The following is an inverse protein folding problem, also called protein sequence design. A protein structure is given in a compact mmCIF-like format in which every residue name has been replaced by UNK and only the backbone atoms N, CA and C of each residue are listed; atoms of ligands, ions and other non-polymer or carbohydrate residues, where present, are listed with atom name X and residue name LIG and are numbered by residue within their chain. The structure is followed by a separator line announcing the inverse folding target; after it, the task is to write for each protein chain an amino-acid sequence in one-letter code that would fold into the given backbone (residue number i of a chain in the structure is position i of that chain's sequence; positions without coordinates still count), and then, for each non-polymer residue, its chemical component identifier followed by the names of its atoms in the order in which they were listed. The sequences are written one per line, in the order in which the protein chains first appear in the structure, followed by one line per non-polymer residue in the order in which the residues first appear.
data_IF_680633020852
#
_entry.id   IF_680633020852
#
_cell.length_a   1.000
_cell.length_b   1.000
_cell.length_c   1.000
_cell.angle_alpha   90.00
_cell.angle_beta   90.00
_cell.angle_gamma   90.00
#
_symmetry.space_group_name_H-M   'P 1'
#
loop_
_entity.id
_entity.type
_entity.pdbx_description
1 polymer ?
#
# COMPACT_ATOMS: atom_id res chain seq x y z
N UNK A 1 15.56 47.85 2.75
CA UNK A 1 13.99 48.30 1.33
C UNK A 1 14.21 46.72 0.34
N UNK A 2 13.51 46.69 0.10
CA UNK A 2 12.71 45.92 -1.23
C UNK A 2 11.87 46.53 -1.96
N UNK A 3 12.16 46.21 -3.07
CA UNK A 3 11.36 46.73 -4.39
C UNK A 3 10.86 45.57 -5.05
N UNK A 4 9.39 45.69 -5.21
CA UNK A 4 8.46 45.22 -6.19
C UNK A 4 8.68 45.70 -7.56
N UNK A 5 9.37 44.61 -8.25
CA UNK A 5 9.60 44.42 -10.16
C UNK A 5 8.57 44.64 -11.07
N UNK A 6 7.36 44.54 -10.45
CA UNK A 6 6.09 44.56 -10.73
C UNK A 6 5.79 45.24 -11.39
N UNK A 7 5.74 46.05 -9.93
CA UNK A 7 4.53 47.88 -10.22
C UNK A 7 5.92 49.08 -10.01
N UNK A 8 7.17 48.53 -9.70
CA UNK A 8 8.20 49.18 -9.06
C UNK A 8 8.24 50.05 -7.67
N UNK A 9 7.40 49.78 -6.85
CA UNK A 9 7.17 50.26 -5.92
C UNK A 9 8.17 49.38 -4.49
N UNK A 10 8.07 50.76 -3.50
CA UNK A 10 9.51 50.73 -2.81
C UNK A 10 8.80 50.34 -1.38
N UNK A 11 9.55 49.28 -0.84
CA UNK A 11 9.00 49.17 1.01
C UNK A 11 9.87 49.08 1.68
N UNK A 12 9.74 50.21 2.67
CA UNK A 12 10.76 49.90 3.86
C UNK A 12 10.95 48.70 4.64
N UNK A 13 10.04 48.06 4.98
CA UNK A 13 10.18 46.79 5.73
C UNK A 13 9.81 45.34 4.73
N UNK A 14 10.44 43.83 5.09
CA UNK A 14 10.43 42.77 4.09
C UNK A 14 8.47 42.52 4.15
N UNK A 15 7.87 42.86 5.67
CA UNK A 15 6.74 42.14 5.93
C UNK A 15 5.69 43.39 4.79
N UNK A 16 6.31 44.30 4.77
CA UNK A 16 4.95 45.19 3.89
C UNK A 16 5.24 44.73 2.62
N UNK A 17 6.65 44.71 1.90
CA UNK A 17 6.70 43.77 0.50
C UNK A 17 5.88 42.62 0.48
N UNK A 18 5.98 41.33 1.15
CA UNK A 18 5.45 40.07 1.25
C UNK A 18 3.85 40.80 1.44
N UNK A 19 3.00 41.62 2.36
CA UNK A 19 1.80 41.35 2.69
C UNK A 19 1.24 42.19 1.27
N UNK A 20 1.67 43.46 0.20
CA UNK A 20 1.65 43.80 -0.86
C UNK A 20 1.79 42.91 -2.01
N UNK A 21 2.40 41.88 -2.08
CA UNK A 21 2.45 41.17 -3.29
C UNK A 21 1.59 39.93 -3.30
N UNK A 22 0.76 39.37 -1.79
CA UNK A 22 -0.31 38.75 -1.14
C UNK A 22 -1.71 39.14 -1.73
N UNK A 23 -1.52 40.48 -1.87
CA UNK A 23 -2.78 41.52 -1.89
C UNK A 23 -2.94 42.18 -2.84
N UNK A 24 -2.01 43.03 -3.68
CA UNK A 24 -2.30 43.89 -5.11
C UNK A 24 -2.76 43.27 -6.25
N UNK A 25 -3.59 43.76 -6.60
CA UNK A 25 -4.43 43.50 -8.26
C UNK A 25 -3.24 43.07 -9.39
N UNK A 26 -1.98 43.86 -9.26
CA UNK A 26 -0.88 43.54 -10.15
C UNK A 26 -0.08 42.22 -10.27
N UNK A 27 -0.78 41.35 -8.99
CA UNK A 27 0.20 40.36 -8.84
C UNK A 27 -0.85 39.22 -9.07
N UNK A 28 -1.89 39.26 -9.81
CA UNK A 28 -2.62 37.86 -9.89
C UNK A 28 -2.12 36.89 -10.46
N UNK A 29 -0.94 36.61 -11.53
CA UNK A 29 0.00 35.66 -11.78
C UNK A 29 0.99 35.20 -11.15
N UNK A 30 0.67 35.54 -9.39
CA UNK A 30 2.34 34.95 -8.20
C UNK A 30 1.98 33.69 -8.15
N UNK A 31 2.65 32.97 -7.82
CA UNK A 31 2.87 31.43 -7.41
C UNK A 31 2.63 31.74 -5.62
N UNK A 32 1.95 31.50 -4.96
CA UNK A 32 1.82 31.67 -3.68
C UNK A 32 2.77 31.11 -2.50
N UNK A 33 3.44 29.94 -2.96
CA UNK A 33 4.04 29.20 -2.19
C UNK A 33 5.84 29.41 -2.96
N UNK A 34 5.91 30.07 -3.73
CA UNK A 34 7.42 30.14 -3.99
C UNK A 34 7.25 31.63 -4.41
N UNK A 35 6.17 32.57 -3.97
CA UNK A 35 6.46 33.96 -4.53
C UNK A 35 7.33 34.29 -5.30
N UNK A 36 7.27 33.17 -7.06
CA UNK A 36 7.21 33.54 -7.93
C UNK A 36 6.29 34.50 -9.02
N UNK A 37 6.45 35.61 -9.80
CA UNK A 37 5.96 36.37 -10.82
C UNK A 37 6.00 35.74 -11.81
N UNK A 38 4.87 35.91 -12.57
CA UNK A 38 4.66 35.39 -13.81
C UNK A 38 3.84 36.32 -15.14
N UNK A 39 4.44 36.18 -16.43
CA UNK A 39 3.81 36.90 -17.10
C UNK A 39 2.19 36.71 -17.91
N UNK A 40 1.97 35.53 -17.19
CA UNK A 40 0.62 35.14 -17.75
C UNK A 40 0.31 34.07 -17.04
N UNK A 41 -0.98 33.50 -16.64
CA UNK A 41 -2.00 32.75 -15.71
C UNK A 41 -1.35 31.28 -16.49
N UNK A 42 -1.19 30.68 -17.65
CA UNK A 42 -0.88 29.59 -18.41
C UNK A 42 0.48 29.73 -17.61
N UNK A 43 1.21 30.60 -17.87
CA UNK A 43 3.10 30.73 -17.61
C UNK A 43 3.12 30.12 -15.93
N UNK A 44 1.96 30.54 -14.68
CA UNK A 44 2.12 30.20 -13.58
C UNK A 44 1.91 29.11 -13.32
N UNK A 45 0.19 28.39 -13.86
CA UNK A 45 -0.03 27.40 -13.91
C UNK A 45 0.94 25.92 -14.20
N UNK A 46 1.48 26.03 -15.50
CA UNK A 46 2.69 25.35 -15.92
C UNK A 46 4.21 24.97 -14.69
N UNK A 47 4.68 26.39 -14.11
CA UNK A 47 5.23 26.36 -12.86
C UNK A 47 4.81 25.28 -11.63
N UNK A 48 2.91 25.93 -11.49
CA UNK A 48 3.00 25.07 -10.46
C UNK A 48 3.08 23.48 -10.62
N UNK A 49 2.47 23.07 -11.80
CA UNK A 49 2.66 21.35 -12.73
C UNK A 49 3.98 21.17 -12.14
N UNK A 50 5.34 21.89 -13.03
CA UNK A 50 6.17 21.21 -12.82
C UNK A 50 7.63 21.40 -12.13
N UNK A 51 7.52 22.25 -11.13
CA UNK A 51 7.85 22.64 -9.74
C UNK A 51 8.33 21.74 -8.59
N UNK A 52 9.51 21.62 -8.80
CA UNK A 52 9.89 20.01 -7.51
C UNK A 52 9.00 21.18 -6.08
N UNK A 53 8.95 22.02 -6.04
CA UNK A 53 8.81 22.88 -5.02
C UNK A 53 7.01 22.79 -4.59
N UNK A 54 6.16 22.32 -5.41
CA UNK A 54 4.85 21.91 -5.80
C UNK A 54 4.46 20.32 -5.99
N UNK A 55 3.72 20.25 -4.79
CA UNK A 55 3.28 18.25 -4.93
C UNK A 55 1.74 18.07 -5.81
N UNK A 56 1.75 18.08 -6.77
CA UNK A 56 0.25 18.27 -7.51
C UNK A 56 0.28 16.99 -8.18
N UNK A 57 -0.68 16.70 -7.86
CA UNK A 57 -1.29 15.39 -8.64
C UNK A 57 -1.65 15.55 -10.32
N UNK A 58 -1.02 14.89 -10.84
CA UNK A 58 -1.25 15.01 -12.30
C UNK A 58 -1.91 13.60 -12.71
N UNK A 59 -2.96 12.96 -12.33
CA UNK A 59 -3.73 12.19 -12.42
C UNK A 59 -5.28 13.06 -12.42
N UNK A 60 -5.11 14.28 -11.64
CA UNK A 60 -6.87 14.79 -11.73
C UNK A 60 -6.79 15.72 -12.32
N UNK A 61 -7.72 15.96 -12.91
CA UNK A 61 -8.08 17.23 -13.62
C UNK A 61 -7.74 18.81 -12.87
N UNK A 62 -8.26 18.53 -11.66
CA UNK A 62 -8.14 19.94 -10.65
C UNK A 62 -6.63 20.10 -10.15
N UNK A 63 -5.97 19.46 -10.79
CA UNK A 63 -4.39 19.31 -10.27
C UNK A 63 -4.30 20.15 -9.08
N UNK A 64 -4.55 19.32 -7.66
CA UNK A 64 -4.84 19.87 -6.93
C UNK A 64 -2.72 19.61 -6.04
N UNK A 65 -2.62 20.95 -5.79
CA UNK A 65 -1.22 21.37 -4.71
C UNK A 65 -0.93 21.45 -3.38
N UNK A 66 -1.12 19.75 -2.78
CA UNK A 66 -0.68 19.73 -1.98
C UNK A 66 0.53 19.63 -0.90
N UNK A 67 0.17 20.27 0.02
CA UNK A 67 1.42 20.90 1.14
C UNK A 67 2.68 20.42 1.64
N UNK A 68 2.30 18.81 1.11
CA UNK A 68 3.85 17.97 1.51
C UNK A 68 3.48 17.14 0.28
N UNK A 69 4.71 16.22 -0.27
CA UNK A 69 5.08 15.01 -0.66
C UNK A 69 4.26 14.16 0.02
N UNK A 70 4.61 13.73 1.32
CA UNK A 70 3.81 13.04 1.96
C UNK A 70 1.93 12.83 1.72
N UNK A 71 1.36 14.19 1.80
CA UNK A 71 0.20 14.21 1.41
C UNK A 71 -0.67 13.90 -0.08
N UNK A 72 0.27 13.95 -1.00
CA UNK A 72 0.22 13.87 -2.68
C UNK A 72 0.50 12.41 -2.76
N UNK A 73 1.41 11.16 -1.54
CA UNK A 73 1.53 9.97 -2.20
C UNK A 73 0.18 9.49 -1.39
N UNK A 74 0.07 9.88 -0.66
CA UNK A 74 -1.92 9.32 0.28
C UNK A 74 -2.37 9.52 -0.19
N UNK A 75 -2.79 10.78 -1.13
CA UNK A 75 -4.04 11.02 -2.35
C UNK A 75 -3.56 9.97 -3.41
N UNK A 76 -2.20 9.59 -3.80
CA UNK A 76 -2.33 8.62 -5.03
C UNK A 76 -2.64 7.06 -5.03
N UNK A 77 -2.44 7.04 -3.57
CA UNK A 77 -2.88 5.87 -2.30
C UNK A 77 -4.52 5.49 -3.14
N UNK A 78 -5.09 6.40 -2.05
CA UNK A 78 -6.27 6.43 -1.61
C UNK A 78 -7.39 6.67 -2.82
N UNK A 79 -6.84 7.67 -3.97
CA UNK A 79 -7.71 7.90 -4.67
C UNK A 79 -7.32 7.27 -5.92
N UNK A 80 -5.89 6.63 -6.50
CA UNK A 80 -6.15 6.52 -7.19
C UNK A 80 -5.15 5.07 -7.64
N UNK A 81 -5.60 4.43 -6.33
CA UNK A 81 -4.66 2.95 -5.91
C UNK A 81 -3.13 2.81 -6.25
N UNK A 82 -2.78 3.93 -6.51
CA UNK A 82 -0.95 3.19 -6.74
C UNK A 82 -0.16 3.32 -5.63
N UNK A 83 0.83 2.42 -5.92
CA UNK A 83 1.73 1.75 -5.16
C UNK A 83 2.84 3.20 -4.48
N UNK A 84 2.98 3.24 -3.54
CA UNK A 84 3.70 4.24 -3.20
C UNK A 84 5.21 4.32 -3.35
N UNK A 85 5.66 2.65 -3.44
CA UNK A 85 7.10 2.13 -3.65
C UNK A 85 7.31 2.26 -5.03
N UNK A 86 6.52 1.37 -5.81
CA UNK A 86 6.99 1.38 -7.48
C UNK A 86 6.05 2.44 -7.97
N UNK A 87 5.37 2.85 -8.01
CA UNK A 87 4.14 4.35 -8.79
C UNK A 87 3.37 3.11 -9.22
N UNK A 88 3.36 2.23 -9.49
CA UNK A 88 2.38 1.44 -10.21
C UNK A 88 0.55 1.22 -9.81
N UNK A 89 -0.40 1.52 -10.52
CA UNK A 89 -1.84 1.94 -10.80
C UNK A 89 -2.58 0.57 -10.68
N UNK A 90 -3.76 0.57 -10.00
CA UNK A 90 -4.45 -0.49 -9.87
C UNK A 90 -5.80 -0.19 -9.96
N UNK A 91 -6.97 -0.84 -10.51
CA UNK A 91 -7.97 -0.71 -10.64
C UNK A 91 -8.84 -0.64 -8.80
N UNK A 92 -8.18 -1.23 -8.60
CA UNK A 92 -8.92 -1.44 -7.24
C UNK A 92 -8.20 -1.36 -5.90
N UNK A 93 -8.38 -0.46 -4.74
CA UNK A 93 -7.69 -0.80 -3.29
C UNK A 93 -7.58 -2.37 -2.91
N UNK A 94 -8.26 -3.49 -3.12
CA UNK A 94 -7.76 -4.23 -2.99
C UNK A 94 -6.80 -5.00 -3.87
N UNK A 95 -6.79 -5.26 -4.90
CA UNK A 95 -5.85 -5.08 -5.66
C UNK A 95 -4.10 -4.72 -5.49
N UNK A 96 -4.40 -3.13 -4.93
CA UNK A 96 -3.06 -2.76 -4.20
C UNK A 96 -2.63 -3.09 -3.60
N UNK A 97 -3.76 -3.41 -2.16
CA UNK A 97 -2.90 -4.13 -0.84
C UNK A 97 -1.98 -5.37 -1.29
N UNK A 98 -3.13 -6.34 -2.14
CA UNK A 98 -2.60 -7.60 -2.47
C UNK A 98 -1.38 -7.44 -3.56
N UNK A 99 -0.87 -6.36 -3.81
CA UNK A 99 0.57 -5.80 -4.68
C UNK A 99 1.41 -5.25 -3.35
N UNK A 100 0.94 -4.54 -2.21
CA UNK A 100 2.36 -4.49 -1.36
C UNK A 100 2.90 -4.92 -0.77
N UNK A 101 2.66 -6.29 -0.61
CA UNK A 101 3.32 -7.33 -0.08
C UNK A 101 4.41 -8.05 -0.98
N UNK A 102 4.08 -7.41 -2.73
CA UNK A 102 5.76 -7.76 -3.66
C UNK A 102 6.97 -6.91 -3.28
N UNK A 103 6.92 -6.15 -2.57
CA UNK A 103 7.59 -4.96 -1.72
C UNK A 103 8.10 -5.30 -0.22
N UNK A 104 7.54 -6.60 0.13
CA UNK A 104 8.32 -7.15 1.38
C UNK A 104 9.40 -8.06 1.09
N UNK A 105 10.36 -8.39 1.75
CA UNK A 105 11.27 -9.71 1.72
C UNK A 105 10.80 -10.64 1.71
N UNK A 106 11.01 -11.11 0.48
CA UNK A 106 10.72 -13.04 0.54
C UNK A 106 11.79 -13.67 1.34
N UNK A 107 10.72 -13.81 2.86
CA UNK A 107 11.50 -14.73 3.69
C UNK A 107 10.50 -15.92 3.89
N UNK A 108 9.71 -16.65 3.70
CA UNK A 108 9.18 -17.48 3.91
C UNK A 108 9.62 -18.75 3.10
N UNK A 109 10.74 -19.59 3.68
CA UNK A 109 11.04 -21.22 2.70
C UNK A 109 10.65 -21.93 2.54
N UNK A 110 10.34 -22.57 1.70
CA UNK A 110 9.61 -23.95 1.61
C UNK A 110 10.20 -25.21 2.48
N UNK A 111 9.22 -26.16 3.25
CA UNK A 111 10.17 -26.56 3.91
C UNK A 111 10.86 -28.11 3.13
N UNK A 112 10.20 -28.65 1.83
CA UNK A 112 10.58 -29.27 0.69
C UNK A 112 11.14 -29.41 -0.46
N UNK A 113 11.95 -27.64 -0.43
CA UNK A 113 12.65 -27.31 -1.30
C UNK A 113 13.05 -25.68 -1.69
N UNK A 114 14.40 -25.26 -2.06
CA UNK A 114 15.06 -24.42 -2.33
C UNK A 114 14.09 -23.38 -2.65
N UNK A 115 12.71 -23.30 -2.91
CA UNK A 115 11.74 -22.24 -3.23
C UNK A 115 11.60 -20.92 -2.13
N UNK A 116 11.42 -19.95 -2.19
CA UNK A 116 11.19 -18.80 -1.15
C UNK A 116 9.88 -17.84 -1.49
N UNK A 117 9.00 -17.35 -0.49
CA UNK A 117 7.38 -16.78 -1.08
C UNK A 117 7.65 -15.40 -0.27
N UNK A 118 6.90 -15.10 -0.44
CA UNK A 118 6.67 -13.39 0.44
C UNK A 118 5.45 -13.45 1.02
N UNK A 119 4.53 -14.84 1.19
CA UNK A 119 3.49 -14.98 2.44
C UNK A 119 3.74 -16.41 2.56
N UNK A 120 3.20 -16.54 3.92
CA UNK A 120 2.83 -18.00 3.97
C UNK A 120 1.91 -18.82 3.42
N UNK A 121 0.61 -17.55 3.19
CA UNK A 121 -0.33 -18.72 1.85
C UNK A 121 0.29 -19.06 0.81
N UNK A 122 0.81 -18.40 0.10
CA UNK A 122 1.90 -18.44 -1.17
C UNK A 122 2.71 -19.66 -1.01
N UNK A 123 3.38 -19.90 -0.04
CA UNK A 123 4.33 -21.10 0.18
C UNK A 123 3.11 -22.10 0.18
N UNK A 124 2.56 -22.27 1.42
CA UNK A 124 1.01 -23.39 1.58
C UNK A 124 0.62 -23.74 0.09
N UNK A 125 0.26 -22.56 -0.81
CA UNK A 125 -0.77 -22.44 -1.77
C UNK A 125 0.38 -24.13 -2.87
N UNK A 126 1.82 -23.13 -3.07
CA UNK A 126 2.64 -23.88 -3.79
C UNK A 126 2.79 -25.76 -3.22
N UNK A 127 2.89 -25.77 -1.86
CA UNK A 127 2.50 -27.41 -1.77
C UNK A 127 1.31 -27.88 -1.82
N UNK A 128 0.30 -27.28 -1.55
CA UNK A 128 -0.77 -27.83 -2.09
C UNK A 128 -1.12 -27.98 -3.96
N UNK A 129 -0.57 -27.13 -4.41
CA UNK A 129 -0.11 -27.79 -6.09
C UNK A 129 0.29 -28.78 -6.20
N UNK A 130 1.00 -29.41 -5.28
CA UNK A 130 1.49 -30.92 -5.79
C UNK A 130 3.27 -30.26 -6.37
N UNK A 131 3.36 -29.16 -6.95
CA UNK A 131 4.61 -28.78 -7.84
C UNK A 131 5.65 -28.24 -6.64
N UNK A 132 6.41 -28.96 -5.58
CA UNK A 132 7.18 -28.93 -4.86
C UNK A 132 7.78 -30.39 -5.04
N UNK A 133 8.95 -30.37 -5.11
CA UNK A 133 10.27 -30.81 -5.37
C UNK A 133 10.60 -32.14 -3.99
N UNK A 134 9.79 -31.77 -2.71
CA UNK A 134 9.73 -32.44 -1.92
C UNK A 134 8.40 -33.38 -1.66
N UNK A 135 7.82 -33.42 -2.52
CA UNK A 135 6.76 -34.35 -3.12
C UNK A 135 5.30 -33.99 -1.89
N UNK A 136 4.93 -32.69 -1.59
CA UNK A 136 4.00 -32.47 -0.44
C UNK A 136 2.92 -32.36 -1.76
N UNK A 137 1.90 -32.27 -1.36
CA UNK A 137 0.70 -32.11 -1.93
C UNK A 137 -0.88 -31.81 -1.26
N UNK A 138 -1.84 -31.09 -1.83
CA UNK A 138 -3.21 -31.40 -1.02
C UNK A 138 -3.59 -31.98 0.09
N UNK A 139 -3.30 -32.92 0.01
CA UNK A 139 -4.09 -34.13 0.62
C UNK A 139 -2.95 -34.26 1.94
N UNK A 140 -1.67 -33.95 1.56
CA UNK A 140 -0.89 -34.01 3.16
C UNK A 140 -0.47 -32.94 3.63
N UNK A 141 -0.72 -31.19 3.10
CA UNK A 141 -1.17 -29.81 3.45
C UNK A 141 -2.27 -30.12 4.61
N UNK A 142 -3.32 -30.75 4.25
CA UNK A 142 -4.88 -30.59 5.00
C UNK A 142 -4.42 -31.73 5.99
N UNK A 143 -3.97 -32.57 6.11
CA UNK A 143 -3.92 -33.54 6.49
C UNK A 143 -3.26 -33.08 8.23
N UNK A 144 -2.08 -32.29 7.90
CA UNK A 144 -1.06 -31.86 8.86
C UNK A 144 -1.43 -30.73 9.44
N UNK A 145 -2.28 -29.61 8.81
CA UNK A 145 -3.30 -28.90 9.36
C UNK A 145 -4.42 -29.40 9.85
N UNK A 146 -4.76 -30.04 9.79
CA UNK A 146 -5.53 -30.65 10.69
C UNK A 146 -5.39 -31.59 11.62
N UNK A 147 -4.07 -32.62 11.68
CA UNK A 147 -3.50 -33.16 13.00
C UNK A 147 -2.62 -32.24 14.15
N UNK A 148 -2.69 -31.22 13.65
CA UNK A 148 -2.40 -29.85 14.18
C UNK A 148 -3.34 -29.63 15.62
N UNK A 149 -2.77 -29.37 16.71
CA UNK A 149 -3.38 -29.07 18.05
C UNK A 149 -4.38 -28.04 18.09
N UNK A 150 -4.00 -26.59 17.29
CA UNK A 150 -5.03 -25.88 17.23
C UNK A 150 -6.40 -26.31 16.13
N UNK A 151 -5.93 -27.16 15.05
CA UNK A 151 -7.10 -27.58 14.34
C UNK A 151 -9.03 -27.57 14.69
N UNK A 152 -8.63 -27.80 15.93
CA UNK A 152 -10.39 -27.83 16.53
C UNK A 152 -10.64 -26.21 16.26
N UNK A 153 -10.37 -25.10 16.54
CA UNK A 153 -11.00 -23.95 16.46
C UNK A 153 -10.83 -24.00 14.90
N UNK A 154 -10.50 -23.90 14.05
CA UNK A 154 -10.28 -23.92 12.51
C UNK A 154 -11.17 -25.25 11.54
N UNK A 155 -11.72 -26.08 11.92
CA UNK A 155 -12.16 -27.09 11.17
C UNK A 155 -13.97 -26.57 11.36
N UNK A 156 -14.29 -26.82 9.71
CA UNK A 156 -15.88 -26.79 9.72
C UNK A 156 -16.14 -28.00 9.43
N UNK A 157 -17.97 -28.07 9.62
CA UNK A 157 -18.63 -29.35 9.05
C UNK A 157 -18.85 -29.20 7.58
N UNK A 158 -18.75 -27.93 7.23
CA UNK A 158 -18.91 -28.01 5.46
C UNK A 158 -17.49 -28.03 4.70
N UNK A 159 -16.79 -27.23 5.20
CA UNK A 159 -15.46 -27.42 4.85
C UNK A 159 -14.45 -27.65 5.81
N UNK A 160 -13.03 -28.03 4.36
CA UNK A 160 -11.84 -28.43 5.60
C UNK A 160 -11.77 -27.93 6.91
N UNK A 161 -12.07 -26.24 6.52
CA UNK A 161 -11.39 -25.18 7.50
C UNK A 161 -12.44 -24.18 7.90
N UNK A 162 -12.47 -23.57 8.72
CA UNK A 162 -13.55 -22.64 8.77
C UNK A 162 -12.86 -21.74 9.60
N UNK A 163 -12.64 -20.02 9.63
CA UNK A 163 -12.22 -18.93 10.48
C UNK A 163 -13.35 -18.90 11.73
N UNK A 164 -12.89 -18.87 13.14
CA UNK A 164 -13.78 -18.68 14.09
C UNK A 164 -14.37 -17.53 14.03
N UNK A 165 -13.82 -16.50 13.75
CA UNK A 165 -14.06 -15.32 14.01
C UNK A 165 -15.29 -14.40 12.66
N UNK A 166 -14.99 -15.03 11.75
CA UNK A 166 -16.39 -14.85 11.01
C UNK A 166 -17.29 -15.55 10.23
N UNK A 167 -16.64 -17.03 10.82
CA UNK A 167 -17.43 -18.52 10.38
C UNK A 167 -17.52 -18.74 9.25
N UNK A 168 -16.25 -17.96 8.22
CA UNK A 168 -15.83 -18.16 6.76
C UNK A 168 -15.39 -19.58 6.56
N UNK A 169 -16.19 -20.54 5.34
CA UNK A 169 -15.08 -21.91 4.85
C UNK A 169 -14.43 -21.80 4.13
N UNK A 170 -13.32 -22.55 4.15
CA UNK A 170 -12.33 -23.04 3.16
C UNK A 170 -11.79 -23.77 3.24
N UNK A 171 -11.91 -24.79 1.38
CA UNK A 171 -11.48 -26.16 1.42
C UNK A 171 -9.70 -26.26 1.45
N UNK A 172 -9.50 -24.88 1.49
CA UNK A 172 -7.53 -25.60 1.20
C UNK A 172 -7.16 -23.94 2.50
N UNK A 173 -5.96 -24.81 3.12
CA UNK A 173 -5.30 -24.19 4.23
C UNK A 173 -4.55 -22.75 3.56
N UNK A 174 -3.94 -22.84 2.54
CA UNK A 174 -3.88 -21.93 1.64
C UNK A 174 -4.43 -20.72 1.61
N UNK A 175 -6.23 -20.48 1.71
CA UNK A 175 -7.12 -19.84 1.08
C UNK A 175 -7.70 -19.45 2.28
N UNK A 176 -7.58 -20.17 3.91
CA UNK A 176 -7.62 -19.59 5.35
C UNK A 176 -6.36 -18.49 5.64
N UNK A 177 -5.15 -19.05 5.16
CA UNK A 177 -3.91 -18.29 5.92
C UNK A 177 -3.58 -16.66 4.81
N UNK A 178 -4.71 -17.02 3.38
CA UNK A 178 -4.65 -15.55 2.92
C UNK A 178 -6.13 -14.67 3.52
N UNK A 179 -6.81 -15.62 3.73
CA UNK A 179 -7.72 -14.69 4.27
C UNK A 179 -7.41 -13.77 5.90
N UNK A 180 -6.72 -14.59 6.63
CA UNK A 180 -6.34 -14.03 7.51
C UNK A 180 -5.08 -12.96 7.48
N UNK A 181 -4.55 -12.66 6.28
CA UNK A 181 -3.15 -12.02 5.93
C UNK A 181 -3.96 -10.98 5.04
N UNK A 182 -5.35 -10.90 4.85
CA UNK A 182 -5.61 -9.87 3.93
C UNK A 182 -6.80 -8.64 4.71
N UNK A 183 -6.85 -8.80 6.27
CA UNK A 183 -7.31 -7.82 7.18
C UNK A 183 -8.55 -7.78 7.00
N UNK A 184 -9.59 -9.06 6.80
CA UNK A 184 -11.26 -9.21 5.92
C UNK A 184 -11.76 -9.51 6.91
N UNK A 185 -11.10 -9.90 8.43
CA UNK A 185 -11.51 -10.45 9.64
C UNK A 185 -10.33 -10.27 10.38
N UNK A 186 -11.03 -10.19 11.89
CA UNK A 186 -10.29 -10.34 13.37
C UNK A 186 -9.21 -11.14 13.63
N UNK A 187 -9.05 -12.70 12.64
CA UNK A 187 -8.47 -13.54 12.84
C UNK A 187 -6.98 -13.28 12.98
N UNK A 188 -6.10 -13.60 13.52
CA UNK A 188 -4.54 -13.31 13.59
C UNK A 188 -3.82 -14.41 13.41
N UNK A 189 -2.67 -14.21 12.37
CA UNK A 189 -1.28 -14.97 12.07
C UNK A 189 -0.57 -14.33 12.70
N UNK A 190 -0.66 -14.02 13.85
CA UNK A 190 0.79 -13.67 14.95
C UNK A 190 1.46 -14.42 15.44
N UNK A 191 2.99 -14.31 15.72
CA UNK A 191 3.46 -15.21 16.51
C UNK A 191 2.57 -15.60 17.98
N UNK A 192 2.73 -17.27 17.94
CA UNK A 192 1.78 -17.95 18.96
C UNK A 192 0.26 -18.00 18.82
N UNK A 193 -0.21 -17.55 17.88
CA UNK A 193 -1.44 -17.08 17.88
C UNK A 193 -2.08 -18.71 17.37
N UNK A 194 -3.11 -19.68 17.39
CA UNK A 194 -3.69 -20.50 17.23
C UNK A 194 -3.30 -21.20 15.68
N UNK A 195 -3.47 -20.09 14.70
CA UNK A 195 -3.53 -20.22 12.82
C UNK A 195 -1.83 -20.34 12.78
N UNK A 196 -1.27 -19.91 13.58
CA UNK A 196 0.40 -19.61 13.81
C UNK A 196 0.69 -21.22 13.98
N UNK A 197 0.42 -21.73 14.64
CA UNK A 197 1.03 -23.16 14.83
C UNK A 197 0.46 -24.02 14.30
N UNK A 198 -0.80 -24.10 13.70
CA UNK A 198 -1.28 -25.12 12.29
C UNK A 198 -0.31 -24.57 11.08
N UNK A 199 0.16 -23.77 10.89
CA UNK A 199 0.99 -23.34 9.86
C UNK A 199 2.75 -23.60 10.12
N UNK A 200 3.28 -23.94 11.42
CA UNK A 200 4.17 -24.76 11.95
C UNK A 200 4.05 -25.86 11.93
N UNK A 201 3.12 -26.37 12.20
CA UNK A 201 2.84 -28.00 11.75
C UNK A 201 2.77 -28.52 9.76
N UNK A 202 2.60 -27.46 9.33
CA UNK A 202 2.83 -27.89 7.75
C UNK A 202 4.00 -27.35 7.07
N UNK A 203 4.88 -26.76 8.28
CA UNK A 203 6.25 -26.80 7.90
C UNK A 203 7.00 -27.65 8.15
N UNK A 204 6.53 -29.08 9.42
CA UNK A 204 7.77 -30.06 9.85
C UNK A 204 7.55 -31.19 8.56
N UNK A 205 6.79 -31.01 7.20
CA UNK A 205 6.76 -31.65 6.20
C UNK A 205 9.05 -32.29 6.01
N UNK A 206 9.46 -33.69 6.47
CA UNK A 206 10.46 -34.07 6.45
C UNK A 206 10.34 -35.35 6.27
#
# INVERSE_FOLDING_TARGET
MATCFVCNRNFETKLGFYHHRGTAKAHVFDCRRCLRHFKSLRAQQQHVRDSPNHHVCHQCDDAQDFTTAEKLDQHAINVHNTCSICKRRFDTSSNLRSHSVVHLAVDVECPGCDRTFVTESAMVLHLETGTCAGGASQGSVTRAALDAACSAEYTGENANFECPDCEKGFHLASALLQHAESDSCDVSLQPFSPLSNCLSAIRVFS
#
